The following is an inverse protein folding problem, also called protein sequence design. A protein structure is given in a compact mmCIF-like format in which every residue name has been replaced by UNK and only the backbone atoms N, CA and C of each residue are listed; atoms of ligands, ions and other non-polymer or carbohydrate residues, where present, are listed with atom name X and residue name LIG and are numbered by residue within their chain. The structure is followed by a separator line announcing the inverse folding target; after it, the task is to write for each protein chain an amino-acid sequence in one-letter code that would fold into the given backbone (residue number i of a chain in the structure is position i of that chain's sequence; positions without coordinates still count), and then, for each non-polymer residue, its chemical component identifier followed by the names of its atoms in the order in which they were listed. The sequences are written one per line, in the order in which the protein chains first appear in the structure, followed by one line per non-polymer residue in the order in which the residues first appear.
data_IF_469445488968
#
_entry.id   IF_469445488968
#
_cell.length_a   1.000
_cell.length_b   1.000
_cell.length_c   1.000
_cell.angle_alpha   90.00
_cell.angle_beta   90.00
_cell.angle_gamma   90.00
#
_symmetry.space_group_name_H-M   'P 1'
#
loop_
_entity.id
_entity.type
_entity.pdbx_description
1 polymer ?
#
# COMPACT_ATOMS: atom_id res chain seq x y z
N UNK A 1 35.12 -19.63 2.74
CA UNK A 1 33.92 -18.51 1.93
C UNK A 1 34.28 -17.09 1.72
N UNK A 2 34.77 -16.69 0.23
CA UNK A 2 34.88 -15.55 0.27
C UNK A 2 33.60 -14.31 0.26
N UNK A 3 33.82 -13.58 0.80
CA UNK A 3 32.52 -12.66 1.16
C UNK A 3 32.08 -11.98 -0.08
N UNK A 4 30.61 -12.25 -0.54
CA UNK A 4 30.33 -11.44 -1.92
C UNK A 4 30.74 -9.84 -1.52
N UNK A 5 31.21 -9.57 -2.45
CA UNK A 5 31.79 -7.96 -3.07
C UNK A 5 30.30 -7.08 -3.58
N UNK A 6 30.13 -6.48 -2.93
CA UNK A 6 28.69 -5.26 -3.43
C UNK A 6 28.99 -5.23 -4.76
N UNK A 7 27.85 -6.00 -5.63
CA UNK A 7 27.70 -5.93 -7.53
C UNK A 7 27.00 -4.77 -7.84
N UNK A 8 27.61 -3.60 -8.21
CA UNK A 8 26.90 -2.53 -8.58
C UNK A 8 27.50 -2.58 -10.20
N UNK A 9 26.59 -2.15 -11.59
CA UNK A 9 26.28 -1.33 -12.21
C UNK A 9 27.54 -0.32 -12.52
N UNK A 10 28.03 0.19 -13.56
CA UNK A 10 29.00 0.73 -14.06
C UNK A 10 28.44 2.42 -13.61
N UNK A 11 27.25 2.49 -13.67
CA UNK A 11 26.17 3.38 -12.89
C UNK A 11 26.12 3.81 -11.98
N UNK A 12 26.66 2.74 -10.63
CA UNK A 12 26.32 2.73 -9.25
C UNK A 12 25.13 2.22 -9.11
N UNK A 13 23.99 1.89 -9.97
CA UNK A 13 22.92 0.86 -9.48
C UNK A 13 23.07 -0.75 -9.31
N UNK A 14 22.62 -1.02 -8.20
CA UNK A 14 22.84 -2.84 -7.75
C UNK A 14 22.25 -3.43 -8.75
N UNK A 15 23.11 -4.14 -8.95
CA UNK A 15 23.14 -5.01 -10.16
C UNK A 15 22.31 -6.69 -9.77
N UNK A 16 21.34 -6.84 -10.67
CA UNK A 16 20.91 -8.17 -10.18
C UNK A 16 21.70 -9.56 -10.82
N UNK A 17 21.84 -10.41 -10.30
CA UNK A 17 22.70 -11.66 -11.03
C UNK A 17 22.03 -11.93 -12.68
N UNK A 18 23.05 -12.24 -13.70
CA UNK A 18 22.76 -12.34 -15.02
C UNK A 18 21.56 -13.87 -15.15
N UNK A 19 21.93 -14.31 -14.90
CA UNK A 19 20.78 -15.66 -14.66
C UNK A 19 19.35 -15.18 -14.38
N UNK A 20 19.06 -14.55 -13.45
CA UNK A 20 17.65 -14.17 -12.58
C UNK A 20 16.67 -13.49 -13.92
N UNK A 21 15.65 -14.37 -14.28
CA UNK A 21 14.48 -14.03 -14.82
C UNK A 21 13.48 -14.39 -14.67
N UNK A 22 12.60 -13.70 -14.99
CA UNK A 22 11.11 -14.42 -14.04
C UNK A 22 10.30 -15.30 -15.59
N UNK A 23 9.58 -16.12 -14.70
CA UNK A 23 8.72 -17.29 -15.08
C UNK A 23 7.49 -17.47 -15.25
N UNK A 24 6.56 -16.53 -14.28
CA UNK A 24 5.69 -16.96 -14.01
C UNK A 24 5.71 -15.57 -12.74
N UNK A 25 4.35 -14.99 -13.23
CA UNK A 25 3.97 -13.70 -12.69
C UNK A 25 2.92 -13.83 -11.37
N UNK A 26 2.31 -14.99 -11.51
CA UNK A 26 1.45 -15.25 -10.46
C UNK A 26 1.18 -16.84 -9.78
N UNK A 27 1.94 -17.01 -8.70
CA UNK A 27 2.24 -18.21 -7.81
C UNK A 27 1.48 -17.86 -6.29
N UNK A 28 0.78 -19.45 -5.83
CA UNK A 28 0.60 -19.09 -4.90
C UNK A 28 1.81 -18.84 -3.59
N UNK A 29 1.55 -17.51 -3.08
CA UNK A 29 2.77 -17.68 -1.76
C UNK A 29 3.09 -18.95 -0.84
N UNK A 30 4.04 -19.16 -0.44
CA UNK A 30 4.17 -20.25 0.49
C UNK A 30 4.70 -20.12 1.92
N UNK A 31 4.81 -18.74 2.04
CA UNK A 31 4.46 -17.74 3.67
C UNK A 31 3.43 -17.56 3.89
N UNK A 32 2.51 -17.61 3.00
CA UNK A 32 1.16 -17.30 3.37
C UNK A 32 0.10 -17.48 2.03
N UNK A 33 -0.96 -18.83 2.67
CA UNK A 33 -1.76 -19.17 1.88
C UNK A 33 -2.79 -18.13 0.79
N UNK A 34 -3.18 -16.57 1.39
CA UNK A 34 -4.29 -15.85 1.32
C UNK A 34 -2.89 -14.43 -0.06
N UNK A 35 -1.92 -14.85 -0.07
CA UNK A 35 -1.38 -13.63 -0.70
C UNK A 35 -0.35 -14.95 -2.29
N UNK A 36 -0.41 -13.96 -3.30
CA UNK A 36 0.28 -14.29 -4.37
C UNK A 36 1.52 -13.98 -4.52
N UNK A 37 2.74 -14.26 -5.19
CA UNK A 37 4.21 -14.12 -5.73
C UNK A 37 4.59 -14.46 -7.13
N UNK A 38 5.80 -14.53 -7.25
CA UNK A 38 6.40 -14.33 -8.58
C UNK A 38 6.98 -15.69 -8.39
N UNK A 39 7.11 -16.32 -9.70
CA UNK A 39 7.89 -17.43 -9.75
C UNK A 39 9.49 -16.78 -10.97
N UNK A 40 10.81 -17.01 -10.61
CA UNK A 40 12.00 -17.06 -10.89
C UNK A 40 12.98 -18.40 -11.13
N UNK A 41 13.51 -17.51 -12.62
CA UNK A 41 14.44 -18.83 -13.20
C UNK A 41 15.93 -18.48 -12.31
N UNK A 42 16.78 -19.43 -12.00
CA UNK A 42 18.44 -18.38 -11.61
C UNK A 42 19.34 -19.73 -11.60
N UNK A 43 19.97 -19.74 -12.97
CA UNK A 43 21.20 -20.94 -12.97
C UNK A 43 20.14 -22.29 -13.03
N UNK A 44 19.42 -22.19 -14.24
CA UNK A 44 18.02 -23.06 -14.69
C UNK A 44 17.44 -23.92 -13.93
N UNK A 45 17.17 -23.43 -12.66
CA UNK A 45 16.29 -23.52 -11.51
C UNK A 45 15.09 -22.78 -11.33
N UNK A 46 14.02 -23.48 -11.03
CA UNK A 46 12.78 -21.91 -10.50
C UNK A 46 12.64 -22.21 -9.30
N UNK A 47 12.33 -20.55 -9.05
CA UNK A 47 11.91 -20.61 -7.13
C UNK A 47 11.24 -19.59 -7.19
N UNK A 48 10.17 -19.69 -6.15
CA UNK A 48 9.20 -18.36 -5.85
C UNK A 48 10.21 -17.00 -5.39
N UNK A 49 9.47 -16.15 -5.30
CA UNK A 49 10.57 -14.87 -5.28
C UNK A 49 10.74 -15.21 -3.45
N UNK A 50 10.05 -15.46 -2.84
CA UNK A 50 10.02 -15.73 -1.60
C UNK A 50 11.18 -16.93 -0.63
N UNK A 51 11.52 -17.45 -1.68
CA UNK A 51 12.36 -19.06 -1.31
C UNK A 51 13.74 -18.72 -1.62
N UNK A 52 13.60 -17.29 -2.78
CA UNK A 52 14.90 -17.40 -3.15
C UNK A 52 15.61 -15.83 -2.66
N UNK A 53 14.90 -14.74 -2.08
CA UNK A 53 15.33 -13.61 -2.13
C UNK A 53 17.20 -13.59 -1.40
N UNK A 54 17.15 -14.59 -0.21
CA UNK A 54 18.72 -14.63 0.27
C UNK A 54 19.44 -15.15 -0.77
N UNK A 55 19.09 -16.14 -1.48
CA UNK A 55 20.58 -16.16 -2.18
C UNK A 55 21.04 -15.12 -3.60
N UNK A 56 19.67 -14.34 -3.98
CA UNK A 56 19.94 -13.46 -4.96
C UNK A 56 20.45 -12.03 -4.49
N UNK A 57 19.82 -11.97 -3.10
CA UNK A 57 20.72 -10.75 -1.82
C UNK A 57 22.33 -10.90 -1.75
N UNK A 58 22.42 -12.66 -1.13
CA UNK A 58 23.60 -12.53 -0.72
C UNK A 58 24.84 -12.66 -2.28
N UNK A 59 24.52 -12.93 -3.07
CA UNK A 59 24.83 -12.89 -4.42
C UNK A 59 25.68 -11.30 -4.74
N UNK A 60 24.64 -10.81 -4.77
CA UNK A 60 24.33 -9.21 -4.35
C UNK A 60 25.26 -8.58 -3.89
N UNK A 61 25.59 -9.31 -2.32
CA UNK A 61 26.12 -8.72 -1.61
C UNK A 61 25.99 -8.46 -0.33
N UNK A 62 24.18 -8.45 0.05
CA UNK A 62 23.50 -8.59 1.38
C UNK A 62 23.62 -7.62 2.38
N UNK A 63 24.90 -8.53 2.91
CA UNK A 63 25.19 -8.56 4.19
C UNK A 63 26.86 -7.10 4.26
N UNK A 64 27.12 -6.70 3.08
CA UNK A 64 28.12 -5.77 2.60
C UNK A 64 27.49 -4.47 2.62
N UNK A 65 25.69 -4.21 2.31
CA UNK A 65 24.49 -3.39 2.15
C UNK A 65 24.67 -2.39 3.20
N UNK A 66 24.89 -0.77 3.04
CA UNK A 66 24.70 -0.26 4.18
C UNK A 66 23.12 0.07 4.22
N UNK A 67 22.79 0.96 5.00
CA UNK A 67 21.11 0.54 5.32
C UNK A 67 20.05 1.27 4.55
N UNK A 68 20.72 2.09 3.54
CA UNK A 68 20.12 2.69 2.64
C UNK A 68 20.10 1.82 1.33
N UNK A 69 20.86 0.82 0.77
CA UNK A 69 20.83 -0.12 -0.17
C UNK A 69 20.14 -0.96 0.37
N UNK A 70 19.96 -1.44 1.72
CA UNK A 70 19.05 -2.75 1.94
C UNK A 70 17.72 -2.17 2.19
N UNK A 71 17.28 -0.99 2.37
CA UNK A 71 16.07 -0.33 2.04
C UNK A 71 15.65 -0.25 1.01
N UNK A 72 16.15 -0.19 0.24
CA UNK A 72 15.87 0.39 -1.38
C UNK A 72 15.44 -0.94 -2.39
N UNK A 73 16.65 -1.73 -1.65
CA UNK A 73 16.44 -3.37 -2.48
C UNK A 73 15.38 -3.95 -2.22
N UNK A 74 15.10 -4.31 -0.81
CA UNK A 74 14.15 -4.51 -0.23
C UNK A 74 12.66 -4.12 -0.52
N UNK A 75 12.55 -2.96 -0.50
CA UNK A 75 11.38 -2.50 -1.06
C UNK A 75 10.89 -2.60 -2.63
N UNK A 76 12.22 -2.51 -3.75
CA UNK A 76 12.30 -3.06 -5.21
C UNK A 76 11.97 -4.44 -4.99
N UNK A 77 12.49 -5.37 -4.43
CA UNK A 77 12.20 -6.82 -4.48
C UNK A 77 10.50 -7.16 -4.15
N UNK A 78 9.97 -6.12 -2.71
CA UNK A 78 8.64 -6.32 -3.04
C UNK A 78 7.97 -5.74 -4.12
N UNK A 79 8.05 -4.76 -4.69
CA UNK A 79 7.35 -3.99 -5.85
C UNK A 79 7.47 -4.58 -7.40
N UNK A 80 8.61 -5.13 -7.62
CA UNK A 80 8.59 -5.63 -8.82
C UNK A 80 9.56 -6.73 -8.92
N UNK A 81 9.84 -7.99 -7.89
CA UNK A 81 9.85 -9.50 -7.88
C UNK A 81 8.45 -9.82 -7.22
N UNK A 82 7.82 -9.80 -5.99
CA UNK A 82 7.24 -10.46 -5.05
C UNK A 82 5.80 -10.02 -5.96
N UNK A 83 5.37 -8.26 -6.58
CA UNK A 83 4.58 -8.02 -6.57
C UNK A 83 4.55 -7.39 -8.38
N UNK A 84 5.30 -8.36 -8.95
CA UNK A 84 5.84 -7.95 -10.41
C UNK A 84 4.55 -7.48 -11.88
N UNK A 85 3.18 -8.45 -10.96
CA UNK A 85 2.56 -7.52 -12.58
C UNK A 85 1.64 -6.19 -11.85
N UNK A 86 1.45 -6.23 -10.43
CA UNK A 86 0.26 -5.03 -10.13
C UNK A 86 1.53 -3.81 -9.24
N UNK A 87 2.32 -4.37 -9.23
CA UNK A 87 3.69 -3.51 -7.99
C UNK A 87 2.76 -3.65 -6.78
N UNK A 88 3.56 -2.65 -5.85
CA UNK A 88 2.86 -1.89 -4.84
C UNK A 88 2.33 -0.67 -4.74
N UNK A 89 1.51 -0.54 -4.25
CA UNK A 89 0.63 1.20 -4.50
C UNK A 89 1.50 2.21 -3.48
N UNK A 90 1.46 3.05 -4.50
CA UNK A 90 2.02 4.05 -4.26
C UNK A 90 1.32 5.83 -4.19
N UNK A 91 1.34 5.94 -3.12
CA UNK A 91 0.17 7.65 -3.38
C UNK A 91 0.05 8.43 -1.95
N UNK A 92 1.02 9.29 -1.95
CA UNK A 92 1.26 10.51 -1.60
C UNK A 92 0.04 11.59 -2.33
N UNK A 93 -0.22 11.16 -3.60
CA UNK A 93 -0.44 11.92 -4.72
C UNK A 93 -0.91 11.63 -5.73
N UNK A 94 -2.05 10.66 -6.02
CA UNK A 94 -2.84 10.25 -7.33
C UNK A 94 -2.62 9.26 -8.04
N UNK A 95 -3.27 8.11 -8.01
CA UNK A 95 -2.99 6.92 -9.39
C UNK A 95 -2.96 8.00 -10.92
N UNK A 96 -1.73 8.26 -11.18
CA UNK A 96 -1.90 9.10 -12.28
C UNK A 96 -2.46 8.41 -13.93
N UNK A 97 -2.97 7.34 -13.50
CA UNK A 97 -3.02 6.70 -14.80
C UNK A 97 -4.54 5.51 -14.89
N UNK A 98 -5.49 6.00 -14.02
CA UNK A 98 -6.38 4.75 -13.71
C UNK A 98 -7.50 5.80 -13.31
N UNK A 99 -8.81 6.14 -14.44
CA UNK A 99 -9.73 6.25 -13.81
C UNK A 99 -10.07 5.11 -14.14
N UNK A 100 -9.65 4.05 -14.66
CA UNK A 100 -10.35 2.55 -14.74
C UNK A 100 -10.50 1.74 -13.28
N UNK A 101 -9.59 2.37 -12.37
CA UNK A 101 -9.77 1.76 -11.22
C UNK A 101 -10.88 2.24 -9.60
N UNK A 102 -10.93 3.60 -9.79
CA UNK A 102 -12.21 4.09 -9.11
C UNK A 102 -13.36 4.65 -9.76
N UNK A 103 -13.39 4.88 -11.04
CA UNK A 103 -14.45 5.39 -11.81
C UNK A 103 -13.92 7.27 -11.92
N UNK A 104 -14.04 7.38 -13.37
CA UNK A 104 -13.55 8.82 -13.26
C UNK A 104 -14.38 9.99 -12.50
N UNK A 105 -15.81 10.04 -11.49
CA UNK A 105 -16.82 10.66 -11.08
C UNK A 105 -16.21 10.39 -9.31
N UNK A 106 -15.34 9.61 -9.45
CA UNK A 106 -15.16 9.56 -7.60
C UNK A 106 -13.66 9.98 -7.33
N UNK A 107 -13.03 10.99 -7.98
CA UNK A 107 -11.63 11.05 -7.98
C UNK A 107 -11.44 11.70 -6.62
N UNK A 108 -12.40 12.86 -6.08
CA UNK A 108 -12.45 12.63 -4.42
C UNK A 108 -12.69 12.09 -3.17
N UNK A 109 -13.13 10.58 -3.79
CA UNK A 109 -13.06 10.05 -3.03
C UNK A 109 -11.95 8.64 -2.76
N UNK A 110 -10.76 9.22 -3.69
CA UNK A 110 -9.55 8.49 -3.64
C UNK A 110 -8.77 7.95 -2.43
N UNK A 111 -9.05 6.70 -1.62
CA UNK A 111 -8.33 6.31 -0.90
C UNK A 111 -6.69 7.05 -0.64
N UNK A 112 -6.23 7.79 0.36
CA UNK A 112 -4.90 7.99 0.35
C UNK A 112 -4.07 6.66 1.13
N UNK A 113 -3.07 6.52 0.20
CA UNK A 113 -2.09 4.98 0.60
C UNK A 113 -1.22 5.74 1.53
N UNK A 114 -0.59 5.44 2.35
CA UNK A 114 1.05 5.75 3.21
C UNK A 114 1.94 5.24 2.09
N UNK A 115 3.07 5.61 1.99
CA UNK A 115 4.09 5.38 1.38
C UNK A 115 4.67 4.18 1.68
N UNK A 116 4.93 3.37 0.67
CA UNK A 116 5.68 2.04 1.41
C UNK A 116 6.75 2.56 1.99
N UNK A 117 7.16 1.42 3.56
CA UNK A 117 8.41 2.17 3.83
C UNK A 117 9.30 0.49 4.44
N UNK A 118 10.33 1.05 4.12
CA UNK A 118 11.69 0.09 4.51
C UNK A 118 12.27 0.63 5.94
N UNK A 119 12.27 -0.49 6.62
CA UNK A 119 13.11 0.00 8.23
C UNK A 119 14.29 -1.42 8.50
N UNK A 120 15.53 -0.63 8.40
CA UNK A 120 16.44 -1.65 9.08
C UNK A 120 16.69 -1.91 10.62
N UNK A 121 15.86 -3.00 11.04
CA UNK A 121 15.76 -2.91 12.82
C UNK A 121 16.95 -2.94 13.60
N UNK A 122 17.05 -2.99 14.66
CA UNK A 122 18.59 -3.13 15.46
C UNK A 122 19.14 -4.29 15.12
N UNK A 123 18.46 -5.66 15.15
CA UNK A 123 19.06 -6.57 15.11
C UNK A 123 19.41 -7.46 13.48
N UNK A 124 19.54 -6.14 12.86
CA UNK A 124 19.68 -6.31 11.05
C UNK A 124 18.96 -6.68 10.10
N UNK A 125 17.32 -6.86 10.53
CA UNK A 125 16.36 -7.21 9.98
C UNK A 125 15.68 -6.08 9.01
N UNK A 126 15.18 -6.21 7.90
CA UNK A 126 15.01 -5.32 7.39
C UNK A 126 12.86 -5.34 7.00
N UNK A 127 12.39 -4.56 7.65
CA UNK A 127 10.96 -4.32 7.58
C UNK A 127 10.66 -3.78 6.90
N UNK A 128 9.83 -4.10 5.41
CA UNK A 128 8.63 -3.81 4.54
C UNK A 128 7.30 -3.46 4.93
N UNK A 129 6.84 -2.78 5.05
CA UNK A 129 5.57 -1.98 5.16
C UNK A 129 4.93 -1.35 3.81
N UNK A 130 3.47 -2.25 3.45
CA UNK A 130 3.25 -1.84 1.95
C UNK A 130 1.90 -1.40 1.64
N UNK A 131 1.38 -1.27 0.58
CA UNK A 131 0.00 -1.19 0.30
C UNK A 131 -0.33 -2.11 -1.01
N UNK A 132 -0.97 -2.91 -1.36
CA UNK A 132 -1.27 -3.98 -2.78
C UNK A 132 -2.81 -4.28 -2.81
N UNK A 133 -3.11 -4.49 -4.26
CA UNK A 133 -4.11 -4.28 -4.87
C UNK A 133 -4.25 -5.68 -5.50
N UNK A 134 -5.11 -6.71 -4.32
CA UNK A 134 -5.35 -7.83 -5.04
C UNK A 134 -6.19 -7.64 -5.43
N UNK A 135 -6.07 -7.95 -6.99
CA UNK A 135 -7.06 -7.87 -8.03
C UNK A 135 -8.30 -9.13 -7.72
N UNK A 136 -7.62 -10.15 -7.44
CA UNK A 136 -8.28 -11.68 -7.47
C UNK A 136 -9.26 -11.89 -6.84
N UNK A 137 -8.74 -10.98 -5.32
CA UNK A 137 -9.89 -10.77 -4.28
C UNK A 137 -10.89 -9.82 -4.40
N UNK A 138 -10.35 -8.77 -5.10
CA UNK A 138 -10.81 -7.43 -5.20
C UNK A 138 -10.69 -6.48 -3.92
N UNK A 139 -9.82 -6.77 -3.38
CA UNK A 139 -9.26 -6.05 -1.67
C UNK A 139 -8.14 -5.04 -2.35
N UNK A 140 -8.14 -4.14 -1.14
CA UNK A 140 -6.58 -3.29 -0.92
C UNK A 140 -6.32 -4.01 0.49
N UNK A 141 -5.14 -4.41 0.81
CA UNK A 141 -4.13 -4.94 1.81
C UNK A 141 -3.03 -4.35 1.90
N UNK A 142 -2.83 -3.98 3.36
CA UNK A 142 -1.55 -3.45 3.85
C UNK A 142 -0.84 -5.10 4.32
N UNK A 143 0.07 -4.70 3.80
CA UNK A 143 1.08 -5.69 3.73
C UNK A 143 2.62 -5.74 4.60
N UNK A 144 2.95 -6.60 5.67
CA UNK A 144 4.53 -6.61 6.10
C UNK A 144 5.18 -8.10 5.43
N UNK A 145 6.39 -7.55 5.37
CA UNK A 145 7.26 -8.44 4.28
C UNK A 145 8.94 -8.23 5.58
N UNK A 146 8.83 -9.03 6.35
CA UNK A 146 10.45 -9.15 7.18
C UNK A 146 11.64 -10.03 6.17
N UNK A 147 12.94 -8.98 5.88
CA UNK A 147 13.57 -9.82 5.22
C UNK A 147 14.68 -10.39 6.96
N UNK A 148 15.17 -10.98 6.96
CA UNK A 148 16.50 -11.46 7.39
C UNK A 148 17.68 -10.58 7.45
N UNK A 149 18.52 -11.29 8.13
CA UNK A 149 20.11 -10.27 8.57
C UNK A 149 21.20 -11.15 7.38
N UNK A 150 20.32 -12.13 6.53
CA UNK A 150 20.94 -12.88 5.23
C UNK A 150 20.13 -12.58 4.06
N UNK A 151 18.84 -11.87 4.09
CA UNK A 151 18.55 -11.32 2.78
C UNK A 151 17.02 -12.77 2.68
N UNK A 152 16.98 -13.50 3.50
CA UNK A 152 15.95 -14.65 2.87
C UNK A 152 14.42 -13.63 3.69
N UNK A 153 13.22 -13.94 2.90
CA UNK A 153 11.94 -13.17 3.49
C UNK A 153 11.46 -14.29 4.71
N UNK A 154 11.44 -14.40 6.15
CA UNK A 154 11.05 -14.38 7.50
C UNK A 154 9.70 -14.59 7.36
N UNK A 155 8.87 -13.72 6.80
CA UNK A 155 7.18 -13.74 6.86
C UNK A 155 6.88 -13.01 5.75
N UNK A 156 5.55 -13.08 5.65
CA UNK A 156 4.93 -12.23 4.42
C UNK A 156 3.01 -11.95 5.80
N UNK A 157 2.97 -11.08 5.90
CA UNK A 157 1.46 -10.74 7.35
C UNK A 157 0.99 -9.90 6.61
N UNK A 158 -0.42 -10.17 6.77
CA UNK A 158 -1.30 -8.80 6.39
C UNK A 158 -1.77 -7.98 7.74
N UNK A 159 -1.38 -7.13 7.59
CA UNK A 159 -1.79 -6.17 8.87
C UNK A 159 -3.23 -5.58 9.23
N UNK A 160 -4.29 -5.42 7.50
CA UNK A 160 -5.19 -4.72 7.55
C UNK A 160 -5.99 -5.29 6.07
N UNK A 161 -7.10 -5.78 5.63
CA UNK A 161 -7.52 -5.67 5.09
C UNK A 161 -8.78 -4.16 4.88
N UNK A 162 -8.78 -3.72 4.07
CA UNK A 162 -9.40 -2.58 3.31
C UNK A 162 -10.26 -2.40 2.62
N UNK A 163 -11.74 -3.11 2.77
CA UNK A 163 -13.29 -2.39 2.50
C UNK A 163 -13.43 -1.16 3.01
N UNK A 164 -12.59 -0.95 4.47
CA UNK A 164 -12.55 0.21 5.68
C UNK A 164 -12.37 1.37 5.12
N UNK A 165 -11.64 1.80 4.17
CA UNK A 165 -10.73 2.54 3.61
C UNK A 165 -11.73 3.44 2.27
N UNK A 166 -12.50 2.41 1.58
CA UNK A 166 -13.42 2.41 0.90
C UNK A 166 -14.57 3.27 1.74
N UNK A 167 -14.85 2.65 2.25
CA UNK A 167 -16.40 3.13 3.58
C UNK A 167 -15.79 4.35 4.46
N UNK A 168 -14.71 4.67 4.56
CA UNK A 168 -14.29 5.96 5.17
C UNK A 168 -14.37 6.99 4.33
N UNK A 169 -14.12 6.80 3.34
CA UNK A 169 -14.38 8.07 2.29
C UNK A 169 -15.56 8.49 2.24
N UNK A 170 -16.91 7.01 2.11
CA UNK A 170 -18.18 7.17 1.66
C UNK A 170 -19.10 7.97 2.71
N UNK A 171 -18.40 7.37 4.50
CA UNK A 171 -19.16 7.74 5.23
C UNK A 171 -19.38 9.07 6.03
N UNK A 172 -18.16 10.19 5.57
CA UNK A 172 -17.77 11.43 5.06
C UNK A 172 -18.70 12.33 4.03
N UNK A 173 -19.07 11.57 3.21
CA UNK A 173 -19.51 12.23 2.09
C UNK A 173 -21.42 12.14 2.47
N UNK A 174 -21.55 10.85 2.92
CA UNK A 174 -23.32 10.78 3.40
C UNK A 174 -23.56 11.87 4.45
N UNK A 175 -22.49 11.42 5.14
CA UNK A 175 -22.55 13.02 6.95
C UNK A 175 -22.45 13.96 6.18
N UNK A 176 -21.45 14.48 5.62
CA UNK A 176 -21.56 16.07 4.78
C UNK A 176 -22.16 16.31 3.68
N UNK A 177 -23.18 15.68 3.41
CA UNK A 177 -23.83 15.87 2.25
C UNK A 177 -25.36 15.49 3.33
N UNK A 178 -25.58 14.85 3.91
CA UNK A 178 -26.94 15.10 5.19
C UNK A 178 -26.69 16.43 5.77
N UNK A 179 -25.83 16.68 6.35
CA UNK A 179 -25.21 17.28 6.93
C UNK A 179 -25.87 19.18 6.34
N UNK A 180 -25.71 19.15 5.41
CA UNK A 180 -25.42 20.15 4.60
C UNK A 180 -26.88 20.28 3.86
N UNK A 181 -27.70 19.12 3.31
CA UNK A 181 -28.61 19.36 3.35
C UNK A 181 -29.87 19.28 4.16
N UNK A 182 -29.54 19.01 5.49
CA UNK A 182 -30.29 19.07 6.65
C UNK A 182 -30.31 20.85 6.37
N UNK A 183 -29.09 21.09 6.86
CA UNK A 183 -28.66 22.75 7.17
C UNK A 183 -29.28 23.63 6.23
N UNK A 184 -29.46 23.34 4.66
CA UNK A 184 -29.94 24.32 3.85
C UNK A 184 -31.53 24.03 4.13
N UNK A 185 -31.92 22.95 4.22
CA UNK A 185 -33.63 22.79 4.69
C UNK A 185 -33.82 23.60 5.98
N UNK A 186 -32.71 23.72 6.97
CA UNK A 186 -33.20 24.49 7.89
C UNK A 186 -33.04 25.85 7.85
N UNK A 187 -32.02 26.11 6.72
CA UNK A 187 -31.85 27.73 6.12
C UNK A 187 -33.08 28.06 5.41
N UNK A 188 -33.47 27.24 4.97
CA UNK A 188 -34.49 27.68 3.36
C UNK A 188 -35.96 27.86 4.65
N UNK A 189 -36.03 26.89 5.61
CA UNK A 189 -37.50 27.19 6.55
C UNK A 189 -37.02 28.23 7.81
N UNK A 190 -36.00 28.76 7.78
CA UNK A 190 -35.85 29.67 8.68
C UNK A 190 -36.70 31.15 8.38
N UNK A 191 -37.47 31.22 7.19
CA UNK A 191 -38.37 32.00 6.90
C UNK A 191 -39.61 31.79 7.68
N UNK A 192 -39.61 30.67 8.88
CA UNK A 192 -41.41 30.74 9.62
C UNK A 192 -40.82 30.69 11.17
N UNK A 193 -39.98 30.91 11.89
CA UNK A 193 -39.61 31.24 13.13
C UNK A 193 -39.16 32.53 13.47
N UNK A 194 -39.55 33.34 13.72
CA UNK A 194 -39.81 34.52 15.05
C UNK A 194 -41.26 35.54 14.53
N UNK A 195 -41.71 35.84 15.48
CA UNK A 195 -41.63 36.24 16.45
C UNK A 195 -42.90 35.93 17.43
N UNK A 196 -42.80 34.49 18.31
CA UNK A 196 -43.37 34.49 19.37
C UNK A 196 -43.25 34.85 20.25
N UNK A 197 -43.08 36.25 20.20
CA UNK A 197 -42.73 37.85 21.46
C UNK A 197 -43.17 38.73 20.91
N UNK A 198 -44.32 39.33 21.15
CA UNK A 198 -45.00 40.24 21.08
C UNK A 198 -46.93 40.19 21.15
N UNK A 199 -46.98 39.32 22.18
CA UNK A 199 -48.17 39.12 21.83
C UNK A 199 -48.41 39.59 23.67
N UNK A 200 -47.75 41.29 24.31
CA UNK A 200 -48.10 41.59 25.60
C UNK A 200 -48.07 43.09 25.07
N UNK A 201 -49.35 43.64 24.72
CA UNK A 201 -49.90 45.13 24.59
C UNK A 201 -51.32 45.13 24.22
N UNK A 202 -52.36 44.58 24.45
CA UNK A 202 -53.58 44.52 24.03
C UNK A 202 -54.55 44.17 24.90
N UNK A 203 -54.07 43.71 25.88
CA UNK A 203 -55.41 43.46 27.11
C UNK A 203 -55.80 44.44 27.39
N UNK A 204 -57.40 45.13 26.91
CA UNK A 204 -58.54 45.50 28.05
C UNK A 204 -57.76 46.34 29.28
N UNK A 205 -58.00 47.49 28.43
CA UNK A 205 -58.11 49.01 29.41
C UNK A 205 -60.07 48.92 29.35
N UNK A 206 -60.85 49.19 29.91
CA UNK A 206 -62.31 49.35 29.52
C UNK A 206 -62.76 50.96 29.15
#
# INVERSE_FOLDING_TARGET
MDTPTKSRRANGSIAFPEDFKPVKRNIQSELNQELETCLFSFRDKEYSAEKFSGIVFREMGWKDFDRLDKERISLYWVDQVIHGVTGVLWSPGGYEDKENYFGSSLNFLKPSFKSPTAIVSQNGDVKVTYWFNDLKNKKVIQLQVIFDTNGDIKSRTILSSGDSQFYTGLSVIVGGATALALGLFFLRNKKFVTPVLRIASSKFKN
#
